data_IF_246242491414
#
_entry.id   IF_246242491414
#
_cell.length_a   1.000
_cell.length_b   1.000
_cell.length_c   1.000
_cell.angle_alpha   90.00
_cell.angle_beta   90.00
_cell.angle_gamma   90.00
#
_symmetry.space_group_name_H-M   'P 1'
#
loop_
_entity.id
_entity.type
_entity.pdbx_description
1 polymer ?
#
# COMPACT_ATOMS: atom_id res chain seq x y z
N UNK A 1 16.57 -12.66 -7.00
CA UNK A 1 15.75 -13.97 -6.39
C UNK A 1 14.85 -13.77 -7.17
N UNK A 2 13.33 -13.30 -7.14
CA UNK A 2 12.38 -13.10 -8.33
C UNK A 2 12.89 -12.75 -9.64
N UNK A 3 13.48 -11.90 -9.93
CA UNK A 3 14.18 -11.85 -11.10
C UNK A 3 14.91 -12.54 -11.72
N UNK A 4 15.84 -13.23 -10.88
CA UNK A 4 16.38 -14.49 -11.94
C UNK A 4 15.05 -15.90 -12.23
N UNK A 5 14.61 -15.79 -11.48
CA UNK A 5 13.48 -16.84 -11.95
C UNK A 5 12.22 -16.34 -12.65
N UNK A 6 11.84 -15.21 -12.78
CA UNK A 6 11.00 -15.30 -13.87
C UNK A 6 11.21 -15.30 -15.07
N UNK A 7 12.18 -15.58 -15.66
CA UNK A 7 12.44 -16.01 -16.98
C UNK A 7 12.80 -17.34 -16.85
N UNK A 8 13.09 -18.24 -16.13
CA UNK A 8 13.62 -19.33 -15.70
C UNK A 8 12.06 -20.44 -15.37
N UNK A 9 11.19 -19.94 -14.74
CA UNK A 9 9.98 -20.91 -14.41
C UNK A 9 8.74 -20.21 -15.12
N UNK A 10 8.16 -20.97 -15.68
CA UNK A 10 7.05 -21.15 -16.62
C UNK A 10 5.31 -20.90 -15.51
N UNK A 11 5.56 -21.53 -14.71
CA UNK A 11 4.45 -21.83 -13.90
C UNK A 11 3.36 -20.59 -13.78
N UNK A 12 2.29 -20.60 -14.33
CA UNK A 12 1.52 -19.58 -14.24
C UNK A 12 0.26 -19.54 -12.86
N UNK A 13 0.53 -18.75 -11.82
CA UNK A 13 -0.92 -18.43 -11.13
C UNK A 13 -1.75 -17.19 -11.38
N UNK A 14 -3.05 -17.65 -11.45
CA UNK A 14 -3.81 -16.84 -11.85
C UNK A 14 -3.75 -16.20 -13.53
N UNK A 15 -3.47 -16.85 -14.60
CA UNK A 15 -2.84 -16.59 -15.54
C UNK A 15 -1.96 -14.86 -15.65
N UNK A 16 -0.91 -15.07 -14.54
CA UNK A 16 -0.06 -14.36 -14.52
C UNK A 16 1.76 -15.65 -14.09
N UNK A 17 2.83 -14.80 -14.41
CA UNK A 17 4.12 -15.60 -13.93
C UNK A 17 4.07 -15.81 -12.25
N UNK A 18 4.36 -16.86 -11.87
CA UNK A 18 4.23 -16.72 -10.71
C UNK A 18 5.55 -16.03 -10.08
N UNK A 19 6.57 -15.97 -10.59
CA UNK A 19 7.05 -14.89 -9.77
C UNK A 19 7.22 -13.31 -9.55
N UNK A 20 5.74 -13.07 -10.62
CA UNK A 20 5.90 -11.80 -11.24
C UNK A 20 5.03 -11.01 -9.35
N UNK A 21 4.42 -11.54 -8.88
CA UNK A 21 3.20 -10.80 -7.43
C UNK A 21 5.04 -11.10 -6.70
N UNK A 22 5.75 -11.86 -6.41
CA UNK A 22 6.92 -11.39 -5.49
C UNK A 22 7.72 -10.18 -5.74
N UNK A 23 8.04 -10.64 -6.83
CA UNK A 23 9.09 -9.35 -7.47
C UNK A 23 8.20 -7.62 -7.40
N UNK A 24 6.80 -7.66 -7.49
CA UNK A 24 5.97 -6.32 -7.33
C UNK A 24 5.99 -6.24 -5.35
N UNK A 25 5.36 -7.58 -5.34
CA UNK A 25 5.20 -6.87 -3.36
C UNK A 25 6.87 -6.50 -3.08
N UNK A 26 7.78 -7.39 -3.69
CA UNK A 26 9.59 -6.58 -3.11
C UNK A 26 9.64 -4.94 -3.50
N UNK A 27 9.60 -4.73 -4.77
CA UNK A 27 9.60 -3.56 -5.12
C UNK A 27 8.54 -2.17 -4.25
N UNK A 28 7.41 -2.35 -4.25
CA UNK A 28 6.55 -2.09 -3.24
C UNK A 28 6.89 -2.11 -1.52
N UNK A 29 7.45 -3.24 -0.89
CA UNK A 29 7.52 -3.01 0.34
C UNK A 29 8.82 -2.23 0.64
N UNK A 30 9.98 -2.26 -0.50
CA UNK A 30 10.98 -1.20 -0.29
C UNK A 30 10.74 0.34 -0.60
N UNK A 31 9.92 0.52 -1.48
CA UNK A 31 9.18 2.10 -1.88
C UNK A 31 8.39 2.18 -0.20
N UNK A 32 7.63 1.83 0.06
CA UNK A 32 6.99 1.86 1.56
C UNK A 32 8.18 1.78 2.43
N UNK A 33 9.03 1.02 3.29
CA UNK A 33 9.68 1.05 4.25
C UNK A 33 10.80 2.24 3.92
N UNK A 34 11.36 2.40 2.48
CA UNK A 34 11.84 3.63 2.51
C UNK A 34 11.48 4.66 3.12
N UNK A 35 10.15 5.19 2.14
CA UNK A 35 9.48 6.40 2.60
C UNK A 35 8.80 6.32 3.89
N UNK A 36 8.38 5.64 4.46
CA UNK A 36 7.80 5.64 6.11
C UNK A 36 8.64 5.68 6.50
N UNK A 37 10.79 5.33 6.56
CA UNK A 37 11.50 5.69 7.62
C UNK A 37 11.99 7.41 7.09
N UNK A 38 11.74 7.63 5.78
CA UNK A 38 12.37 8.87 5.48
C UNK A 38 11.51 10.31 6.51
N UNK A 39 9.85 9.54 6.27
CA UNK A 39 9.19 10.46 6.73
C UNK A 39 9.20 10.56 8.31
N UNK A 40 9.20 9.27 9.08
CA UNK A 40 9.55 9.40 10.85
C UNK A 40 11.02 9.47 11.36
N UNK A 41 12.03 9.50 10.48
CA UNK A 41 13.20 10.76 10.55
C UNK A 41 13.16 12.20 11.21
N UNK A 42 12.74 12.68 10.41
CA UNK A 42 11.85 14.20 10.68
C UNK A 42 11.24 14.36 11.99
N UNK A 43 10.61 13.18 12.69
CA UNK A 43 10.00 13.64 13.97
C UNK A 43 11.08 13.84 14.93
N UNK A 44 10.71 14.93 15.63
CA UNK A 44 11.94 15.20 16.80
C UNK A 44 12.26 14.39 17.59
N UNK A 45 13.42 14.19 18.58
CA UNK A 45 14.05 13.31 19.94
C UNK A 45 13.09 12.56 20.90
N UNK A 46 12.15 13.09 21.02
CA UNK A 46 11.10 12.42 22.13
C UNK A 46 10.36 11.73 21.09
N UNK A 47 10.13 11.86 20.06
CA UNK A 47 9.59 10.50 19.13
C UNK A 47 10.37 9.54 18.56
N UNK A 48 11.43 9.49 19.11
CA UNK A 48 12.06 8.17 18.33
C UNK A 48 12.67 7.35 18.80
N UNK A 49 12.23 7.12 19.83
CA UNK A 49 12.02 5.80 20.83
C UNK A 49 10.75 4.73 20.12
N UNK A 50 9.67 5.96 20.14
CA UNK A 50 8.20 5.00 19.20
C UNK A 50 8.74 4.51 17.47
N UNK A 51 9.76 5.75 17.40
CA UNK A 51 9.61 5.19 15.69
C UNK A 51 10.45 3.83 15.85
N UNK A 52 11.62 3.61 16.72
CA UNK A 52 12.37 2.69 16.04
C UNK A 52 11.29 1.14 16.73
N UNK A 53 10.25 1.97 17.77
CA UNK A 53 9.12 0.33 17.74
C UNK A 53 8.31 -0.26 16.35
N UNK A 54 8.20 1.47 16.13
CA UNK A 54 7.08 1.13 14.79
C UNK A 54 7.98 0.77 13.44
N UNK A 55 9.33 1.11 13.13
CA UNK A 55 10.06 0.68 12.31
C UNK A 55 10.41 -1.02 12.73
N UNK A 56 10.88 -1.45 13.65
CA UNK A 56 10.73 -3.03 13.46
C UNK A 56 9.60 -3.09 13.76
N UNK A 57 8.55 -3.04 13.93
CA UNK A 57 7.27 -3.58 13.92
C UNK A 57 6.98 -4.30 12.38
N UNK A 58 7.11 -2.72 11.48
CA UNK A 58 6.97 -2.58 10.17
C UNK A 58 8.01 -3.81 9.45
N UNK A 59 9.09 -3.92 10.05
CA UNK A 59 10.04 -4.17 9.18
C UNK A 59 10.00 -6.05 9.31
N UNK A 60 9.26 -6.58 10.55
CA UNK A 60 8.67 -8.06 10.52
C UNK A 60 7.77 -7.98 10.09
N UNK A 61 6.82 -7.26 9.84
CA UNK A 61 5.64 -7.66 9.20
C UNK A 61 5.80 -7.78 7.58
N UNK A 62 6.76 -6.57 6.89
CA UNK A 62 7.11 -6.49 5.74
C UNK A 62 7.76 -8.29 5.35
N UNK A 63 8.67 -8.50 6.36
CA UNK A 63 9.33 -9.73 6.22
C UNK A 63 8.71 -11.12 6.26
N UNK A 64 7.69 -11.39 6.67
CA UNK A 64 6.80 -12.18 7.13
C UNK A 64 6.12 -12.53 5.69
N UNK A 65 5.18 -11.08 5.52
CA UNK A 65 4.59 -10.73 4.15
C UNK A 65 5.42 -11.40 2.94
N UNK A 66 6.73 -11.22 2.44
CA UNK A 66 6.89 -11.36 1.28
C UNK A 66 7.79 -13.08 1.92
N UNK A 67 8.37 -13.27 2.98
CA UNK A 67 8.37 -14.82 3.06
C UNK A 67 7.70 -15.75 2.72
N UNK A 68 6.01 -15.00 3.28
CA UNK A 68 4.86 -16.45 2.50
C UNK A 68 4.76 -16.19 1.84
N UNK A 69 4.68 -15.29 0.60
CA UNK A 69 4.75 -14.65 -0.72
C UNK A 69 5.75 -15.73 -1.63
N UNK A 70 6.86 -15.49 -1.04
CA UNK A 70 7.96 -16.15 -1.65
C UNK A 70 7.55 -17.65 -1.90
N UNK A 71 7.20 -18.32 -0.57
CA UNK A 71 6.69 -19.97 -0.22
C UNK A 71 5.24 -20.28 -0.78
N UNK A 72 4.59 -19.43 -0.94
CA UNK A 72 3.66 -19.47 -1.80
C UNK A 72 3.74 -19.74 -3.55
N UNK A 73 4.80 -18.42 -3.68
CA UNK A 73 5.09 -18.90 -5.47
C UNK A 73 5.98 -20.14 -5.68
N UNK A 74 6.49 -20.42 -4.94
CA UNK A 74 7.25 -21.30 -5.06
C UNK A 74 6.62 -22.69 -5.21
N UNK A 75 5.43 -22.79 -4.24
CA UNK A 75 4.62 -23.88 -4.26
C UNK A 75 3.63 -23.79 -5.29
N UNK A 76 3.42 -22.54 -6.52
CA UNK A 76 2.49 -22.68 -7.90
C UNK A 76 1.17 -21.98 -7.35
N UNK A 77 0.90 -21.36 -6.12
CA UNK A 77 -0.34 -21.40 -5.42
C UNK A 77 -0.68 -20.20 -5.08
N UNK A 78 -1.75 -19.66 -4.95
CA UNK A 78 -2.07 -18.13 -4.65
C UNK A 78 -1.77 -18.38 -3.46
N UNK A 79 -1.41 -16.98 -2.40
CA UNK A 79 -0.44 -16.54 -1.40
C UNK A 79 -2.10 -15.26 -0.49
N UNK A 80 -2.85 -14.85 -1.14
CA UNK A 80 -3.94 -14.34 -0.89
C UNK A 80 -5.18 -14.48 -1.01
N UNK A 81 -6.47 -14.95 -0.16
CA UNK A 81 -7.54 -15.62 -0.53
C UNK A 81 -7.01 -16.93 -1.16
N UNK A 82 -6.27 -17.83 -0.44
CA UNK A 82 -6.38 -19.31 -0.62
C UNK A 82 -6.24 -19.87 0.90
N UNK A 83 -7.21 -20.47 0.90
CA UNK A 83 -8.14 -21.49 1.89
C UNK A 83 -8.13 -22.68 1.59
N UNK A 84 -7.53 -23.40 0.32
CA UNK A 84 -7.83 -24.59 -0.01
C UNK A 84 -7.50 -25.60 0.69
N UNK A 85 -6.45 -25.52 1.94
CA UNK A 85 -5.87 -26.19 2.57
C UNK A 85 -5.35 -25.61 4.20
N UNK A 86 -5.17 -26.58 5.25
CA UNK A 86 -4.95 -25.30 6.39
C UNK A 86 -3.88 -25.02 7.02
N UNK A 87 -2.62 -25.54 5.91
CA UNK A 87 -1.77 -24.96 5.61
C UNK A 87 -1.59 -23.50 5.20
N UNK A 88 -2.70 -23.90 3.69
CA UNK A 88 -2.62 -22.56 2.78
C UNK A 88 -3.47 -21.08 3.88
N UNK A 89 -4.46 -21.78 4.48
CA UNK A 89 -5.79 -21.09 5.36
C UNK A 89 -4.78 -20.30 6.59
N UNK A 90 -3.44 -21.09 7.22
CA UNK A 90 -2.67 -20.73 8.51
C UNK A 90 -1.67 -19.36 7.67
N UNK A 91 -0.93 -19.79 6.55
CA UNK A 91 -0.52 -18.89 6.28
C UNK A 91 -0.63 -17.56 5.80
N UNK A 92 -2.59 -17.64 5.19
CA UNK A 92 -2.93 -16.66 4.86
C UNK A 92 -3.62 -15.48 6.33
N UNK A 93 -3.69 -16.70 6.72
CA UNK A 93 -4.20 -15.59 8.29
C UNK A 93 -3.00 -15.25 9.12
N UNK A 94 -2.34 -15.82 8.83
CA UNK A 94 -0.62 -14.81 9.17
C UNK A 94 -0.45 -13.86 8.76
N UNK A 95 -0.17 -13.69 7.57
CA UNK A 95 -0.43 -12.44 6.67
C UNK A 95 -1.28 -11.57 6.88
N UNK A 96 -2.38 -11.71 7.39
CA UNK A 96 -3.87 -10.92 7.52
C UNK A 96 -3.24 -10.41 9.04
N UNK A 97 -3.43 -10.86 10.19
CA UNK A 97 -2.48 -10.41 11.16
C UNK A 97 -1.16 -9.29 11.06
N UNK A 98 -0.35 -9.89 10.29
CA UNK A 98 1.03 -8.83 10.49
C UNK A 98 0.30 -7.73 9.68
N UNK A 99 0.01 -7.97 8.63
CA UNK A 99 -1.04 -6.50 7.53
C UNK A 99 -2.08 -5.95 8.72
N UNK A 100 -2.40 -6.35 9.69
CA UNK A 100 -3.23 -5.41 10.81
C UNK A 100 -2.35 -4.66 11.73
N UNK A 101 -1.63 -5.73 12.31
CA UNK A 101 -0.08 -5.16 13.31
C UNK A 101 0.04 -3.71 12.00
N UNK A 102 0.95 -4.02 11.28
CA UNK A 102 1.41 -2.75 10.18
C UNK A 102 0.94 -1.57 10.28
N UNK A 103 -0.96 -1.91 10.05
CA UNK A 103 -1.49 -0.68 9.92
C UNK A 103 -2.03 0.22 11.34
N UNK A 104 -2.03 -0.98 12.31
CA UNK A 104 -1.85 -0.20 13.55
C UNK A 104 -1.04 0.52 14.20
N UNK A 105 0.35 0.28 13.52
CA UNK A 105 1.95 0.58 13.62
C UNK A 105 1.94 1.96 12.83
N UNK A 106 1.15 1.71 11.63
CA UNK A 106 1.01 3.20 10.90
C UNK A 106 -0.14 4.40 11.41
N UNK A 107 -0.81 3.56 11.93
CA UNK A 107 -1.79 4.60 12.49
C UNK A 107 -1.32 5.04 13.96
N UNK A 108 -0.50 4.62 14.61
CA UNK A 108 0.69 5.11 15.48
C UNK A 108 1.87 6.17 15.05
N UNK A 109 1.80 6.14 13.76
CA UNK A 109 2.71 7.13 12.89
C UNK A 109 2.41 8.13 12.64
N UNK A 110 1.15 7.76 12.17
CA UNK A 110 -0.52 9.51 11.99
C UNK A 110 -0.52 10.10 13.38
N UNK A 111 -0.63 9.37 14.12
CA UNK A 111 -0.62 10.03 15.53
C UNK A 111 0.51 10.89 16.07
N UNK A 112 1.76 10.14 16.51
CA UNK A 112 2.97 10.67 16.21
C UNK A 112 2.87 12.23 15.66
N UNK A 113 2.88 12.01 14.15
CA UNK A 113 2.81 13.09 13.16
C UNK A 113 2.08 14.33 13.39
N UNK A 114 0.99 13.94 14.49
CA UNK A 114 -0.04 15.45 14.81
C UNK A 114 0.35 15.96 16.22
N UNK A 115 0.50 14.61 16.63
CA UNK A 115 1.15 14.81 18.41
C UNK A 115 2.89 15.70 18.51
N UNK A 116 3.26 15.66 17.45
CA UNK A 116 4.91 16.36 17.43
C UNK A 116 5.07 16.78 16.09
N UNK A 117 5.33 17.91 15.90
CA UNK A 117 6.02 18.74 14.55
C UNK A 117 6.98 17.74 14.15
N UNK A 118 6.78 17.31 12.50
CA UNK A 118 8.22 16.96 11.77
C UNK A 118 9.10 18.54 11.45
N UNK A 119 10.21 18.16 11.33
CA UNK A 119 10.88 19.20 10.78
C UNK A 119 11.02 19.47 9.46
N UNK A 120 11.15 20.38 8.91
CA UNK A 120 10.68 21.07 7.56
C UNK A 120 9.74 21.98 7.70
N UNK A 121 9.52 22.60 6.22
CA UNK A 121 8.43 23.73 5.73
C UNK A 121 6.86 23.23 5.84
N UNK A 122 5.93 24.11 6.19
CA UNK A 122 4.56 23.90 6.25
C UNK A 122 3.99 22.98 5.53
N UNK A 123 4.39 22.96 3.93
CA UNK A 123 3.87 22.58 3.06
C UNK A 123 4.18 21.18 3.28
N UNK A 124 5.49 20.87 3.43
CA UNK A 124 6.16 19.50 3.25
C UNK A 124 5.17 18.79 5.01
N UNK A 125 5.58 19.47 6.12
CA UNK A 125 4.37 19.09 6.90
C UNK A 125 3.52 18.42 6.98
N UNK A 126 2.54 19.41 6.24
CA UNK A 126 1.05 18.81 5.56
C UNK A 126 0.73 17.96 5.01
N UNK A 127 1.84 17.79 4.00
CA UNK A 127 1.66 16.15 2.77
C UNK A 127 2.59 15.00 3.72
N UNK A 128 3.10 15.36 4.61
CA UNK A 128 3.56 14.34 5.80
C UNK A 128 1.86 13.91 5.92
N UNK A 129 1.81 14.55 6.78
CA UNK A 129 0.54 14.28 7.85
C UNK A 129 -0.84 13.68 6.72
N UNK A 130 -1.08 14.31 5.90
CA UNK A 130 -2.36 13.82 4.82
C UNK A 130 -1.76 12.90 4.10
N UNK A 131 -0.59 12.65 3.94
CA UNK A 131 -0.41 11.57 2.79
C UNK A 131 -0.44 10.30 3.76
N UNK A 132 -0.09 10.11 5.19
CA UNK A 132 -0.31 9.38 6.04
C UNK A 132 -1.49 8.59 5.87
N UNK A 133 -2.46 9.98 6.72
CA UNK A 133 -4.02 9.95 6.76
C UNK A 133 -4.47 9.08 5.36
N UNK A 134 -4.41 9.55 4.31
CA UNK A 134 -4.74 8.66 2.96
C UNK A 134 -4.10 7.66 3.07
N UNK A 135 -3.07 7.75 3.57
CA UNK A 135 -2.31 6.20 3.03
C UNK A 135 -2.87 4.80 4.06
N UNK A 136 -3.36 5.48 5.18
CA UNK A 136 -4.31 4.53 6.29
C UNK A 136 -5.72 4.43 5.80
N UNK A 137 -6.26 5.36 5.18
CA UNK A 137 -7.50 4.89 4.48
C UNK A 137 -7.36 3.98 3.46
N UNK A 138 -6.20 3.83 2.63
CA UNK A 138 -5.77 3.23 1.63
C UNK A 138 -5.99 1.96 1.94
N UNK A 139 -5.20 2.05 3.08
CA UNK A 139 -4.23 0.39 3.54
C UNK A 139 -6.21 -0.16 4.18
N UNK A 140 -6.95 0.68 4.42
CA UNK A 140 -8.25 -0.31 4.93
C UNK A 140 -9.05 -0.91 3.86
N UNK A 141 -8.51 -0.43 2.49
CA UNK A 141 -9.34 -1.32 1.78
C UNK A 141 -9.09 -2.67 0.79
N UNK A 142 -7.39 -2.77 1.80
CA UNK A 142 -6.95 -3.88 2.02
C UNK A 142 -7.98 -5.26 2.59
N UNK A 143 -8.10 -4.42 3.74
CA UNK A 143 -9.16 -5.19 4.58
C UNK A 143 -10.51 -5.49 4.49
N UNK A 144 -11.12 -4.23 3.33
CA UNK A 144 -12.19 -4.49 2.22
C UNK A 144 -11.84 -5.80 1.52
N UNK A 145 -10.59 -5.74 0.82
CA UNK A 145 -10.81 -7.06 -0.22
C UNK A 145 -10.45 -8.31 0.62
N UNK A 146 -9.50 -8.33 1.70
CA UNK A 146 -9.60 -9.32 2.44
C UNK A 146 -11.22 -9.82 2.82
N UNK A 147 -12.24 -9.19 3.35
CA UNK A 147 -13.43 -9.61 3.93
C UNK A 147 -14.25 -10.07 3.26
N UNK A 148 -14.05 -9.94 2.05
CA UNK A 148 -14.91 -10.37 0.78
C UNK A 148 -14.24 -11.32 -0.03
N UNK A 149 -12.81 -11.55 0.43
CA UNK A 149 -12.02 -12.45 -0.43
C UNK A 149 -11.57 -12.51 -1.97
N UNK A 150 -11.95 -11.31 -2.37
CA UNK A 150 -11.62 -10.72 -3.94
C UNK A 150 -11.35 -9.30 -4.10
N UNK A 151 -10.96 -9.19 -4.98
CA UNK A 151 -10.83 -7.55 -5.43
C UNK A 151 -11.32 -7.03 -6.63
N UNK A 152 -12.49 -7.58 -7.53
CA UNK A 152 -12.90 -7.76 -8.17
C UNK A 152 -14.41 -7.24 -8.06
N UNK A 153 -15.14 -6.46 -8.85
CA UNK A 153 -16.50 -6.40 -8.28
C UNK A 153 -17.26 -6.36 -9.52
N UNK A 154 -18.28 -7.01 -9.32
CA UNK A 154 -19.08 -7.63 -10.78
C UNK A 154 -18.62 -8.61 -11.83
N UNK A 155 -17.63 -9.12 -11.34
CA UNK A 155 -16.98 -10.14 -11.95
C UNK A 155 -15.82 -11.26 -11.14
N UNK A 156 -15.73 -12.31 -11.26
CA UNK A 156 -14.99 -13.31 -10.39
C UNK A 156 -13.35 -13.02 -10.58
N UNK A 157 -12.40 -12.93 -9.43
CA UNK A 157 -10.85 -12.97 -9.86
C UNK A 157 -10.30 -13.68 -11.01
N UNK A 158 -9.44 -13.16 -11.66
CA UNK A 158 -9.28 -13.67 -12.54
C UNK A 158 -8.90 -13.98 -13.86
N UNK A 159 -9.82 -12.73 -14.48
CA UNK A 159 -10.71 -12.62 -16.03
C UNK A 159 -8.73 -11.71 -16.52
N UNK A 160 -9.50 -11.04 -17.65
CA UNK A 160 -8.55 -10.57 -18.37
C UNK A 160 -8.37 -8.94 -17.37
N UNK A 161 -7.27 -8.72 -17.48
CA UNK A 161 -6.20 -7.64 -16.47
C UNK A 161 -5.41 -7.07 -17.50
N UNK A 162 -5.36 -5.40 -17.02
CA UNK A 162 -4.38 -4.67 -17.52
C UNK A 162 -2.79 -5.41 -17.39
N UNK A 163 -2.09 -5.37 -18.76
CA UNK A 163 -0.52 -6.11 -18.30
C UNK A 163 0.12 -5.46 -17.28
N UNK A 164 0.73 -6.33 -16.93
CA UNK A 164 1.38 -6.51 -15.81
C UNK A 164 1.37 -5.79 -14.31
N UNK A 165 -0.15 -5.20 -14.18
CA UNK A 165 -0.85 -5.06 -12.55
C UNK A 165 -1.72 -6.02 -12.92
N UNK A 166 -2.50 -6.53 -13.00
CA UNK A 166 -3.62 -7.62 -13.60
C UNK A 166 -4.69 -6.92 -12.91
N UNK A 167 -5.68 -5.51 -13.47
CA UNK A 167 -6.29 -5.46 -12.77
C UNK A 167 -7.51 -5.31 -13.60
N UNK A 168 -8.69 -5.73 -13.30
CA UNK A 168 -9.92 -6.35 -14.44
C UNK A 168 -10.17 -5.05 -15.74
N UNK A 169 -10.41 -5.72 -16.87
CA UNK A 169 -10.29 -4.24 -18.29
C UNK A 169 -12.04 -4.54 -18.30
N UNK A 170 -12.79 -5.39 -17.40
CA UNK A 170 -14.21 -5.95 -17.55
C UNK A 170 -15.38 -5.78 -16.97
N UNK A 171 -15.19 -5.48 -15.07
CA UNK A 171 -15.08 -4.95 -14.29
C UNK A 171 -14.77 -4.41 -13.41
N UNK A 172 -15.14 -4.10 -12.26
CA UNK A 172 -14.97 -2.77 -10.95
C UNK A 172 -13.49 -3.53 -10.53
N UNK A 173 -12.47 -2.76 -10.02
CA UNK A 173 -11.03 -3.37 -9.47
C UNK A 173 -10.92 -2.40 -8.67
N UNK A 174 -11.19 -3.03 -6.66
CA UNK A 174 -10.83 -2.25 -5.75
C UNK A 174 -9.26 -2.05 -5.26
N UNK A 175 -8.68 -2.65 -6.12
CA UNK A 175 -7.21 -2.46 -5.85
C UNK A 175 -6.48 -1.20 -6.91
N UNK A 176 -7.20 -0.72 -7.44
CA UNK A 176 -6.84 0.66 -8.57
C UNK A 176 -6.82 1.66 -6.99
N UNK A 177 -8.36 1.84 -6.43
CA UNK A 177 -7.98 2.81 -5.33
C UNK A 177 -7.58 2.37 -4.13
N UNK A 178 -7.37 1.31 -3.80
CA UNK A 178 -6.25 0.94 -2.48
C UNK A 178 -4.44 1.62 -3.11
N UNK A 179 -4.23 0.84 -4.53
CA UNK A 179 -2.93 1.34 -4.82
C UNK A 179 -2.85 2.67 -5.01
N UNK A 180 -3.77 3.66 -5.35
CA UNK A 180 -3.58 4.93 -5.53
C UNK A 180 -4.06 5.47 -3.80
N UNK A 181 -4.70 5.00 -3.01
CA UNK A 181 -4.56 5.44 -1.53
C UNK A 181 -2.91 5.10 -0.63
N UNK A 182 -2.75 4.20 -1.00
CA UNK A 182 -0.99 4.03 -0.54
C UNK A 182 -0.28 4.75 -1.06
N UNK A 183 -0.15 4.81 -2.02
CA UNK A 183 0.51 5.82 -2.88
C UNK A 183 0.69 7.25 -2.19
N UNK A 184 -0.58 7.81 -1.78
CA UNK A 184 -0.47 8.96 -0.84
C UNK A 184 0.65 9.11 -0.16
N UNK A 185 1.33 8.33 0.72
CA UNK A 185 2.38 8.44 1.06
C UNK A 185 3.70 8.41 0.71
N UNK A 186 3.89 8.35 -0.50
CA UNK A 186 5.16 9.56 -1.41
C UNK A 186 4.42 10.71 -2.21
N UNK A 187 3.36 10.97 -2.81
CA UNK A 187 2.45 11.77 -3.36
C UNK A 187 2.74 13.09 -2.51
N UNK A 188 2.02 12.91 -1.71
CA UNK A 188 1.61 14.36 -0.90
C UNK A 188 2.89 15.07 -0.17
N UNK A 189 3.73 14.60 0.41
CA UNK A 189 4.97 14.64 0.84
C UNK A 189 5.41 15.35 -0.18
N UNK A 190 6.08 14.75 -1.23
CA UNK A 190 6.88 15.15 -2.06
C UNK A 190 6.10 16.83 -3.18
N UNK A 191 4.49 16.56 -2.92
CA UNK A 191 3.87 17.89 -3.42
C UNK A 191 4.18 18.77 -2.31
N UNK A 192 4.25 18.51 -1.70
CA UNK A 192 3.79 19.65 -0.39
C UNK A 192 6.02 20.21 -0.14
N UNK A 193 6.56 19.47 -0.17
CA UNK A 193 7.85 19.92 -0.61
C UNK A 193 8.47 20.77 -1.61
N UNK A 194 7.68 20.27 -2.98
CA UNK A 194 8.26 21.18 -4.47
C UNK A 194 7.42 22.60 -3.49
N UNK A 195 6.14 22.47 -3.84
CA UNK A 195 5.63 23.95 -3.52
C UNK A 195 6.18 24.94 -2.28
N UNK A 196 6.78 23.94 -1.36
CA UNK A 196 7.42 24.43 -0.33
C UNK A 196 8.57 25.55 -0.74
N UNK A 197 9.05 24.28 -1.75
CA UNK A 197 10.41 25.46 -2.40
C UNK A 197 10.04 26.60 -3.84
N UNK A 198 8.53 26.48 -4.65
CA UNK A 198 8.22 27.27 -5.23
C UNK A 198 7.17 28.29 -4.69
N UNK A 199 6.86 28.19 -3.87
CA UNK A 199 5.57 28.82 -3.52
C UNK A 199 5.30 29.21 -2.32
N UNK A 200 6.38 29.01 -1.49
CA UNK A 200 6.39 29.08 0.08
C UNK A 200 4.94 29.58 1.08
N UNK A 201 4.96 30.97 0.67
CA UNK A 201 3.94 31.58 0.90
C UNK A 201 2.42 30.87 1.03
N UNK A 202 2.41 30.11 0.32
CA UNK A 202 0.90 29.36 -0.18
C UNK A 202 1.33 27.93 -0.37
N UNK A 203 2.56 27.22 0.05
CA UNK A 203 2.56 25.92 -0.46
C UNK A 203 1.63 24.78 0.97
N UNK A 204 1.15 25.53 2.07
CA UNK A 204 0.27 24.41 3.06
C UNK A 204 -0.65 24.39 2.70
N UNK A 205 -1.59 25.45 2.14
CA UNK A 205 -2.93 26.01 1.56
C UNK A 205 -2.97 24.86 0.13
N UNK A 206 -1.92 25.06 -0.60
CA UNK A 206 -1.81 24.40 -2.12
C UNK A 206 -1.51 22.74 -1.69
N UNK A 207 -0.81 22.80 -0.83
CA UNK A 207 -0.95 21.27 -0.26
C UNK A 207 -2.00 20.58 -0.11
N UNK A 208 -3.16 21.07 1.20
CA UNK A 208 -4.29 20.64 1.11
C UNK A 208 -4.98 20.85 0.01
N UNK A 209 -5.22 21.25 -0.84
CA UNK A 209 -5.96 21.27 -1.51
C UNK A 209 -5.57 20.28 -3.15
N UNK A 210 -4.10 20.08 -2.38
CA UNK A 210 -3.86 18.74 -3.69
C UNK A 210 -4.19 17.56 -2.44
N UNK A 211 -3.96 17.69 -1.38
CA UNK A 211 -4.72 16.25 -0.97
C UNK A 211 -6.11 15.95 -0.94
N UNK A 212 -7.00 17.05 -0.92
CA UNK A 212 -8.35 17.03 -1.76
C UNK A 212 -9.30 16.56 -2.00
N UNK A 213 -7.76 17.15 -3.43
CA UNK A 213 -7.70 16.48 -5.27
C UNK A 213 -7.60 14.96 -4.89
N UNK A 214 -6.24 14.64 -4.33
CA UNK A 214 -6.24 13.14 -4.16
C UNK A 214 -7.36 12.39 -3.75
N UNK A 215 -7.52 12.47 -2.66
CA UNK A 215 -8.45 11.96 -2.01
C UNK A 215 -9.65 11.73 -2.72
N UNK A 216 -10.26 12.83 -3.48
CA UNK A 216 -11.46 13.02 -4.25
C UNK A 216 -11.11 11.47 -5.31
N UNK A 217 -10.46 11.85 -6.37
CA UNK A 217 -9.82 10.66 -7.03
C UNK A 217 -9.63 9.59 -6.78
N UNK A 218 -9.25 8.96 -5.23
CA UNK A 218 -8.96 8.04 -4.75
C UNK A 218 -10.77 7.13 -4.46
N UNK A 219 -11.54 8.05 -3.75
CA UNK A 219 -12.89 7.83 -3.77
C UNK A 219 -13.42 8.02 -4.80
N UNK A 220 -13.58 8.58 -5.90
CA UNK A 220 -14.05 8.40 -7.48
C UNK A 220 -13.75 6.89 -7.92
N UNK A 221 -12.63 6.33 -7.65
CA UNK A 221 -11.73 5.32 -8.48
C UNK A 221 -12.42 4.01 -7.13
N UNK A 222 -12.94 4.26 -6.27
CA UNK A 222 -13.65 3.06 -5.42
C UNK A 222 -14.87 2.92 -5.67
N UNK A 223 -15.83 4.32 -6.00
CA UNK A 223 -17.27 3.99 -6.59
C UNK A 223 -17.46 3.88 -7.30
N UNK A 224 -16.35 3.70 -8.32
CA UNK A 224 -16.17 3.48 -9.61
C UNK A 224 -16.52 1.84 -10.09
N UNK A 225 -15.00 1.45 -9.41
CA UNK A 225 -14.63 -0.53 -9.02
C UNK A 225 -16.10 -0.66 -7.80
N UNK A 226 -16.71 -0.29 -6.94
CA UNK A 226 -17.70 -0.96 -6.36
C UNK A 226 -18.66 -0.99 -7.05
N UNK A 227 -19.13 0.15 -8.27
CA UNK A 227 -20.42 0.06 -8.75
C UNK A 227 -19.95 -1.37 -10.00
N UNK A 228 -18.87 -1.68 -10.28
CA UNK A 228 -18.95 -2.82 -11.07
C UNK A 228 -18.03 -2.39 -12.25
N UNK A 229 -17.65 -1.07 -12.62
CA UNK A 229 -17.17 -0.68 -13.76
C UNK A 229 -15.59 -0.66 -13.90
N UNK A 230 -15.33 -1.11 -15.18
CA UNK A 230 -13.63 -0.71 -15.18
C UNK A 230 -13.24 0.06 -15.22
N UNK A 231 -11.91 0.71 -15.33
CA UNK A 231 -11.31 1.66 -15.23
C UNK A 231 -11.43 2.74 -16.74
N UNK A 232 -11.46 1.72 -17.68
CA UNK A 232 -11.32 2.31 -19.43
C UNK A 232 -12.46 0.92 -19.97
#
# INVERSE_FOLDING_TARGET
MAVALLPLDHRLVMGAPVWLKPLKFSLSIVAYTWTLAWLLADLPAPAQRAVRRISGGVALSMVVEIAVIFVQAGRGVTSHYNASSPLNGALFGLMGVFIAVNTVLTIWALYLAWRYRPHGPAGYVWGLRLGLLVFVAGSMLGGYMIHNQQHTVGAPDGGPGLLGLGWSTVAGDVRIAHFLGMHALQALPLLGWALSRRVPRRAAALTWLGAGLYAAAVAGLLTQALAGRPLF
#
